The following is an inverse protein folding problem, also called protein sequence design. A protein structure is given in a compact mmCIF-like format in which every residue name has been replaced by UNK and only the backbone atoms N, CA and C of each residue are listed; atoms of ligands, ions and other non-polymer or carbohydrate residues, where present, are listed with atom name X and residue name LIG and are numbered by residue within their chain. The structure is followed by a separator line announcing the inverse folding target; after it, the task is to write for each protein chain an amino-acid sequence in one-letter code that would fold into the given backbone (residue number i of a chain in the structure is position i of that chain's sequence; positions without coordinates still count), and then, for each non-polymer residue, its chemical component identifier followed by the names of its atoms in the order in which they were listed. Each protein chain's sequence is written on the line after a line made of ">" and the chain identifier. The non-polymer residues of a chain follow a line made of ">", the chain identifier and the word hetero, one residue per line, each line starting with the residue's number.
data_IF_793527877550
#
_entry.id   IF_793527877550
#
_cell.length_a   1.000
_cell.length_b   1.000
_cell.length_c   1.000
_cell.angle_alpha   90.00
_cell.angle_beta   90.00
_cell.angle_gamma   90.00
#
_symmetry.space_group_name_H-M   'P 1'
#
loop_
_entity.id
_entity.type
_entity.pdbx_description
1 polymer ?
#
# COMPACT_ATOMS: atom_id res chain seq x y z
N UNK A 1 -35.02 17.08 -29.70
CA UNK A 1 -33.55 16.25 -30.27
C UNK A 1 -32.32 17.40 -29.55
N UNK A 2 -31.91 18.61 -30.47
CA UNK A 2 -30.58 19.60 -30.39
C UNK A 2 -30.75 19.82 -28.51
N UNK A 3 -31.79 19.90 -28.00
CA UNK A 3 -31.86 20.41 -26.00
C UNK A 3 -31.37 19.24 -25.35
N UNK A 4 -31.44 17.92 -25.73
CA UNK A 4 -30.96 16.59 -25.40
C UNK A 4 -29.30 16.51 -25.67
N UNK A 5 -29.12 16.40 -26.62
CA UNK A 5 -28.07 16.72 -27.67
C UNK A 5 -26.66 17.62 -26.67
N UNK A 6 -27.06 18.41 -26.29
CA UNK A 6 -26.67 19.86 -25.68
C UNK A 6 -26.26 19.21 -23.88
N UNK A 7 -27.13 19.00 -23.71
CA UNK A 7 -27.29 18.50 -22.30
C UNK A 7 -26.48 17.39 -21.95
N UNK A 8 -26.38 16.32 -22.62
CA UNK A 8 -25.47 15.15 -22.77
C UNK A 8 -23.85 15.83 -23.18
N UNK A 9 -23.62 16.64 -23.94
CA UNK A 9 -22.07 16.82 -24.44
C UNK A 9 -21.71 17.64 -23.38
N UNK A 10 -22.47 18.25 -22.56
CA UNK A 10 -21.93 19.46 -20.96
C UNK A 10 -21.93 18.51 -19.87
N UNK A 11 -23.10 17.96 -19.77
CA UNK A 11 -22.71 16.27 -18.89
C UNK A 11 -21.40 16.11 -18.83
N UNK A 12 -21.19 15.12 -20.52
CA UNK A 12 -19.80 14.39 -20.60
C UNK A 12 -18.50 15.37 -20.41
N UNK A 13 -18.63 17.10 -20.63
CA UNK A 13 -17.43 17.44 -20.22
C UNK A 13 -17.49 18.04 -19.02
N UNK A 14 -17.98 17.33 -18.11
CA UNK A 14 -18.01 17.17 -16.74
C UNK A 14 -17.34 16.05 -15.42
N UNK A 15 -18.43 15.27 -16.42
CA UNK A 15 -17.97 13.86 -15.55
C UNK A 15 -16.45 13.16 -16.31
N UNK A 16 -16.39 13.29 -17.96
CA UNK A 16 -15.05 12.57 -18.30
C UNK A 16 -13.91 12.74 -17.94
N UNK A 17 -13.38 13.96 -17.52
CA UNK A 17 -12.08 14.03 -16.96
C UNK A 17 -11.98 13.51 -15.72
N UNK A 18 -13.07 13.34 -14.71
CA UNK A 18 -13.17 12.76 -13.60
C UNK A 18 -12.55 11.37 -13.49
N UNK A 19 -13.65 11.14 -14.43
CA UNK A 19 -14.03 9.17 -15.03
C UNK A 19 -12.33 8.76 -15.48
N UNK A 20 -11.84 9.59 -16.24
CA UNK A 20 -10.54 9.36 -16.51
C UNK A 20 -9.40 9.47 -15.66
N UNK A 21 -9.64 10.19 -14.79
CA UNK A 21 -8.59 10.66 -13.45
C UNK A 21 -9.09 9.28 -13.16
N UNK A 22 -10.03 8.83 -12.61
CA UNK A 22 -10.52 7.54 -11.74
C UNK A 22 -9.81 6.85 -12.26
N UNK A 23 -9.75 6.18 -13.76
CA UNK A 23 -9.26 5.14 -14.17
C UNK A 23 -8.01 5.26 -14.31
N UNK A 24 -7.14 6.05 -14.72
CA UNK A 24 -5.98 6.39 -14.74
C UNK A 24 -4.72 6.10 -13.42
N UNK A 25 -5.60 6.71 -11.69
CA UNK A 25 -5.15 6.25 -10.76
C UNK A 25 -5.69 4.80 -10.48
N UNK A 26 -6.44 4.16 -10.88
CA UNK A 26 -6.68 2.71 -10.83
C UNK A 26 -6.04 1.68 -11.07
N UNK A 27 -5.61 2.08 -12.41
CA UNK A 27 -4.12 1.29 -12.98
C UNK A 27 -3.03 1.70 -12.30
N UNK A 28 -2.46 2.55 -11.64
CA UNK A 28 -1.43 3.05 -10.44
C UNK A 28 -1.70 2.30 -9.60
N UNK A 29 -2.84 1.96 -9.32
CA UNK A 29 -3.28 1.51 -7.72
C UNK A 29 -3.63 -0.21 -7.90
N UNK A 30 -3.97 -0.59 -9.21
CA UNK A 30 -3.63 -2.05 -9.35
C UNK A 30 -2.36 -3.06 -9.87
N UNK A 31 -1.50 -2.15 -9.67
CA UNK A 31 -0.06 -2.26 -9.70
C UNK A 31 0.44 -3.31 -8.44
N UNK A 32 -0.07 -2.73 -7.14
CA UNK A 32 0.45 -2.36 -6.10
C UNK A 32 -0.93 -3.06 -5.18
N UNK A 33 -2.08 -3.47 -5.39
CA UNK A 33 -3.46 -3.27 -4.75
C UNK A 33 -4.02 -2.50 -3.89
N UNK A 34 -3.09 -1.17 -3.70
CA UNK A 34 -3.34 -0.35 -2.59
C UNK A 34 -4.43 0.77 -2.60
N UNK A 35 -4.88 0.86 -1.97
CA UNK A 35 -6.32 1.82 -1.89
C UNK A 35 -5.57 3.47 -1.30
N UNK A 36 -4.55 3.83 -1.73
CA UNK A 36 -4.31 5.00 -1.48
C UNK A 36 -4.53 6.30 -2.39
N UNK A 37 -5.23 7.01 -1.59
CA UNK A 37 -5.54 8.50 -2.73
C UNK A 37 -4.29 9.22 -3.87
N UNK A 38 -2.81 8.61 -2.93
CA UNK A 38 -1.73 9.30 -3.71
C UNK A 38 -1.88 8.61 -5.15
N UNK A 39 -1.81 7.40 -5.22
CA UNK A 39 -2.16 6.60 -6.29
C UNK A 39 -2.86 7.41 -7.91
N UNK A 40 -3.59 8.21 -7.35
CA UNK A 40 -4.14 9.70 -8.18
C UNK A 40 -3.07 10.91 -8.12
N UNK A 41 -2.33 11.12 -7.52
CA UNK A 41 -1.88 11.97 -7.45
C UNK A 41 -1.24 12.60 -8.83
N UNK A 42 -0.52 11.94 -9.75
CA UNK A 42 0.30 12.51 -10.58
C UNK A 42 -1.13 12.26 -11.87
N UNK A 43 -2.34 11.31 -11.79
CA UNK A 43 -3.16 11.34 -12.73
C UNK A 43 -4.45 12.76 -12.37
N UNK A 44 -4.04 12.91 -11.03
CA UNK A 44 -4.53 14.55 -10.98
C UNK A 44 -4.36 15.37 -11.73
N UNK A 45 -2.89 15.72 -11.39
CA UNK A 45 -1.93 16.69 -12.12
C UNK A 45 -2.82 16.56 -13.81
N UNK A 46 -2.16 15.72 -14.18
CA UNK A 46 -1.69 15.41 -15.92
C UNK A 46 -2.96 15.47 -16.29
N UNK A 47 -4.56 15.42 -15.98
CA UNK A 47 -5.63 15.43 -16.01
C UNK A 47 -6.38 16.84 -15.90
N UNK A 48 -6.09 17.25 -14.52
CA UNK A 48 -6.75 18.71 -13.95
C UNK A 48 -6.33 19.72 -14.53
N UNK A 49 -4.61 19.72 -14.82
CA UNK A 49 -3.97 20.84 -15.27
C UNK A 49 -4.68 21.39 -16.71
N UNK A 50 -4.77 20.58 -18.01
CA UNK A 50 -5.43 20.90 -19.05
C UNK A 50 -6.93 21.12 -18.97
N UNK A 51 -7.75 20.38 -18.24
CA UNK A 51 -8.90 20.67 -18.01
C UNK A 51 -9.33 21.76 -17.20
N UNK A 52 -8.71 22.08 -16.84
CA UNK A 52 -8.87 23.61 -15.87
C UNK A 52 -8.38 24.69 -16.93
N UNK A 53 -7.91 24.22 -17.75
CA UNK A 53 -7.10 25.39 -19.04
C UNK A 53 -8.42 25.28 -20.04
N UNK A 54 -8.80 24.28 -20.20
CA UNK A 54 -9.98 23.85 -20.74
C UNK A 54 -11.29 24.28 -20.67
N UNK A 55 -11.72 24.38 -19.73
CA UNK A 55 -13.15 24.88 -18.81
C UNK A 55 -13.12 25.85 -18.07
N UNK A 56 -11.41 26.54 -17.96
CA UNK A 56 -11.58 28.54 -17.78
C UNK A 56 -11.81 29.60 -18.97
N UNK A 57 -12.37 28.56 -20.20
CA UNK A 57 -12.87 29.30 -21.23
C UNK A 57 -14.74 29.53 -20.86
N UNK A 58 -15.11 28.54 -20.61
CA UNK A 58 -16.84 28.98 -19.82
C UNK A 58 -16.48 29.59 -18.35
N UNK A 59 -15.90 29.61 -17.22
CA UNK A 59 -16.11 29.84 -15.97
C UNK A 59 -15.17 29.24 -15.05
N UNK A 60 -14.21 29.99 -14.72
CA UNK A 60 -13.15 29.24 -13.29
C UNK A 60 -13.87 28.42 -12.39
N UNK A 61 -14.97 28.44 -11.80
CA UNK A 61 -15.86 27.70 -11.51
C UNK A 61 -15.94 26.03 -11.88
N UNK A 62 -16.27 25.96 -13.15
CA UNK A 62 -15.76 24.51 -13.60
C UNK A 62 -14.61 23.70 -13.32
N UNK A 63 -13.60 24.53 -13.65
CA UNK A 63 -12.76 23.87 -13.25
C UNK A 63 -12.74 23.58 -11.48
N UNK A 64 -12.79 24.09 -10.69
CA UNK A 64 -12.87 23.58 -9.71
C UNK A 64 -13.75 23.04 -9.44
N UNK A 65 -14.83 22.48 -9.59
CA UNK A 65 -15.85 21.71 -10.04
C UNK A 65 -15.64 20.32 -10.28
N UNK A 66 -15.39 20.55 -11.24
CA UNK A 66 -14.86 18.90 -11.86
C UNK A 66 -13.27 18.70 -11.03
N UNK A 67 -12.39 19.12 -10.39
CA UNK A 67 -11.45 18.88 -9.71
C UNK A 67 -11.92 17.98 -8.65
N UNK A 68 -13.05 19.00 -7.55
CA UNK A 68 -13.36 18.43 -6.53
C UNK A 68 -14.14 16.56 -6.57
N UNK A 69 -14.84 16.72 -7.78
CA UNK A 69 -15.74 15.59 -8.63
C UNK A 69 -14.47 14.40 -8.82
N UNK A 70 -13.56 14.80 -9.68
CA UNK A 70 -12.18 13.87 -9.71
C UNK A 70 -11.82 13.42 -7.97
N UNK A 71 -11.21 14.35 -7.51
CA UNK A 71 -11.19 13.91 -5.72
C UNK A 71 -11.87 13.12 -5.10
N UNK A 72 -13.19 13.69 -5.25
CA UNK A 72 -14.10 12.51 -4.10
C UNK A 72 -14.26 11.47 -5.04
N UNK A 73 -14.65 11.08 -5.92
CA UNK A 73 -14.66 9.87 -6.60
C UNK A 73 -13.46 9.06 -6.51
N UNK A 74 -12.42 9.27 -6.34
CA UNK A 74 -11.09 8.90 -6.34
C UNK A 74 -11.12 8.13 -4.05
N UNK A 75 -11.51 9.87 -3.55
CA UNK A 75 -11.57 9.30 -2.17
C UNK A 75 -12.67 8.23 -2.29
N UNK A 76 -14.07 8.53 -2.56
CA UNK A 76 -14.93 7.48 -2.19
C UNK A 76 -14.59 5.77 -2.43
N UNK A 77 -13.63 5.32 -3.81
CA UNK A 77 -13.61 4.43 -4.18
C UNK A 77 -12.15 3.76 -3.11
N UNK A 78 -11.61 4.61 -2.16
CA UNK A 78 -10.64 4.32 -1.57
C UNK A 78 -11.10 4.08 -0.58
N UNK A 79 -12.31 4.51 0.03
CA UNK A 79 -12.96 4.09 1.23
C UNK A 79 -13.93 2.94 1.46
N UNK A 80 -14.43 2.56 0.12
CA UNK A 80 -15.07 1.32 -0.41
C UNK A 80 -14.02 0.20 -0.75
N UNK A 81 -13.48 0.35 -1.48
CA UNK A 81 -12.09 -0.99 -1.73
C UNK A 81 -11.49 -1.25 -0.82
N UNK A 82 -11.07 -0.30 0.52
CA UNK A 82 -10.76 -0.92 1.40
C UNK A 82 -11.14 -0.86 3.03
N UNK A 83 -12.57 -0.65 2.57
CA UNK A 83 -13.87 -0.98 3.51
C UNK A 83 -13.10 0.25 4.88
N UNK A 84 -12.21 0.92 4.79
CA UNK A 84 -11.90 2.15 5.57
C UNK A 84 -11.41 3.01 5.39
N UNK A 85 -11.67 4.47 5.81
CA UNK A 85 -11.84 6.01 5.34
C UNK A 85 -10.03 6.18 5.60
N UNK A 86 -9.94 6.65 3.93
CA UNK A 86 -8.45 7.15 3.66
C UNK A 86 -7.83 7.77 4.83
N UNK A 87 -6.63 8.21 5.01
CA UNK A 87 -5.85 8.81 5.58
C UNK A 87 -6.17 10.19 5.67
N UNK A 88 -6.75 11.09 6.75
CA UNK A 88 -7.35 12.35 6.30
C UNK A 88 -6.11 13.28 5.89
N UNK A 89 -4.74 13.19 5.90
CA UNK A 89 -3.75 13.96 5.55
C UNK A 89 -3.97 13.28 3.79
N UNK A 90 -4.04 12.13 3.79
CA UNK A 90 -4.03 11.92 2.28
C UNK A 90 -5.48 12.47 1.51
N UNK A 91 -5.98 12.33 2.33
CA UNK A 91 -7.80 13.21 1.73
C UNK A 91 -7.16 14.41 1.54
N UNK A 92 -6.62 15.27 2.40
CA UNK A 92 -6.56 16.81 2.29
C UNK A 92 -6.17 17.21 1.14
N UNK A 93 -4.78 16.29 1.52
CA UNK A 93 -3.19 16.39 0.01
C UNK A 93 -4.31 16.23 -1.28
N UNK A 94 -4.65 15.26 -1.69
CA UNK A 94 -5.88 14.91 -2.61
C UNK A 94 -6.65 15.90 -3.42
N UNK A 95 -7.65 16.64 -2.09
CA UNK A 95 -8.40 17.45 -2.40
C UNK A 95 -7.79 18.64 -2.77
N UNK A 96 -6.40 19.24 -2.08
CA UNK A 96 -5.78 20.37 -2.35
C UNK A 96 -5.06 20.22 -3.37
N UNK A 97 -4.03 19.45 -3.85
CA UNK A 97 -3.57 19.03 -4.98
C UNK A 97 -4.49 19.24 -6.18
N UNK A 98 -5.80 18.73 -6.38
CA UNK A 98 -7.05 18.92 -7.09
C UNK A 98 -7.39 19.89 -7.32
N UNK A 99 -7.82 20.82 -6.91
CA UNK A 99 -7.89 22.26 -6.77
C UNK A 99 -7.08 22.57 -7.20
N UNK A 100 -5.43 22.76 -6.59
CA UNK A 100 -4.33 23.63 -7.44
C UNK A 100 -4.12 23.58 -8.71
N UNK A 101 -4.63 21.98 -8.91
CA UNK A 101 -4.08 21.38 -10.33
C UNK A 101 -5.30 21.99 -11.63
N UNK A 102 -6.75 22.16 -11.31
CA UNK A 102 -7.48 22.69 -11.61
C UNK A 102 -7.37 24.34 -11.98
N UNK A 103 -7.46 24.50 -10.94
CA UNK A 103 -6.92 26.15 -10.93
C UNK A 103 -5.87 26.87 -11.64
N UNK A 104 -4.63 26.04 -11.48
CA UNK A 104 -3.17 26.34 -12.16
C UNK A 104 -3.43 26.61 -14.07
N UNK A 105 -4.12 25.43 -13.87
CA UNK A 105 -4.61 25.79 -15.77
C UNK A 105 -5.89 26.65 -15.68
N UNK A 106 -6.59 26.45 -15.21
CA UNK A 106 -7.47 27.83 -15.17
C UNK A 106 -6.86 29.54 -15.68
N UNK A 107 -5.81 29.40 -14.62
CA UNK A 107 -4.98 30.57 -14.37
C UNK A 107 -4.31 30.88 -15.87
N UNK A 108 -4.08 29.86 -16.02
CA UNK A 108 -3.06 30.30 -17.45
C UNK A 108 -3.65 30.10 -18.37
N UNK A 109 -4.94 30.05 -18.62
CA UNK A 109 -5.68 30.35 -19.47
C UNK A 109 -5.95 32.14 -19.68
N UNK A 110 -6.20 32.34 -18.33
CA UNK A 110 -6.74 34.16 -17.95
C UNK A 110 -5.73 34.89 -18.33
N UNK A 111 -4.09 34.15 -18.74
CA UNK A 111 -2.94 34.97 -18.32
C UNK A 111 -2.40 35.59 -16.98
N UNK A 112 -3.30 34.98 -16.00
CA UNK A 112 -2.71 35.42 -14.76
C UNK A 112 -1.25 34.32 -14.27
N UNK A 113 -0.28 34.50 -14.64
CA UNK A 113 0.63 33.66 -14.60
C UNK A 113 1.56 33.67 -13.23
N UNK A 114 1.98 34.60 -12.79
CA UNK A 114 2.56 34.55 -11.19
C UNK A 114 1.13 33.37 -10.71
N UNK A 115 -0.01 33.85 -10.19
CA UNK A 115 -1.03 32.97 -9.46
C UNK A 115 -0.96 31.35 -10.13
N UNK A 116 -0.76 31.14 -11.40
CA UNK A 116 -1.13 29.93 -12.24
C UNK A 116 0.37 28.77 -11.65
N UNK A 117 1.74 29.69 -11.71
CA UNK A 117 2.55 29.08 -11.54
C UNK A 117 2.85 29.14 -10.01
N UNK A 118 2.33 29.81 -8.76
CA UNK A 118 2.43 29.74 -7.56
C UNK A 118 1.30 28.12 -7.33
N UNK A 119 -0.01 27.89 -8.23
CA UNK A 119 -0.90 26.88 -7.95
C UNK A 119 -0.20 25.92 -8.18
N UNK A 120 0.94 25.50 -9.47
CA UNK A 120 1.47 24.41 -9.96
C UNK A 120 1.98 24.19 -9.10
N UNK A 121 2.85 25.05 -8.77
CA UNK A 121 4.41 24.39 -7.36
C UNK A 121 3.76 24.21 -6.82
N UNK A 122 2.42 24.62 -5.96
CA UNK A 122 2.35 24.16 -4.70
C UNK A 122 1.31 22.43 -5.36
N UNK A 123 0.93 22.50 -6.25
CA UNK A 123 0.41 20.95 -6.66
C UNK A 123 1.62 20.03 -6.73
N UNK A 124 2.76 20.33 -7.41
CA UNK A 124 4.02 19.81 -7.31
C UNK A 124 4.80 19.47 -5.35
N UNK A 125 4.47 20.15 -5.36
CA UNK A 125 5.26 20.40 -3.48
C UNK A 125 3.93 19.00 -2.72
N UNK A 126 3.22 19.41 -3.16
CA UNK A 126 2.09 18.30 -2.34
C UNK A 126 2.21 16.74 -2.98
N UNK A 127 2.89 16.47 -4.24
CA UNK A 127 2.95 15.53 -4.62
C UNK A 127 4.45 14.88 -4.04
N UNK A 128 5.07 15.82 -3.59
CA UNK A 128 6.46 15.52 -2.99
C UNK A 128 6.55 15.28 -1.61
N UNK A 129 5.86 15.66 -0.89
CA UNK A 129 5.38 16.06 0.63
C UNK A 129 4.00 14.42 0.80
N UNK A 130 3.07 14.30 -0.03
CA UNK A 130 2.06 13.52 0.57
C UNK A 130 2.33 11.86 0.59
N UNK A 131 3.09 11.57 -0.17
CA UNK A 131 3.10 10.12 -0.20
C UNK A 131 4.41 9.53 0.54
N UNK A 132 3.99 7.77 1.42
CA UNK A 132 4.43 7.36 2.10
C UNK A 132 6.09 7.55 1.41
N UNK A 133 7.07 8.24 2.66
CA UNK A 133 8.15 8.51 2.56
C UNK A 133 8.70 6.82 2.44
N UNK A 134 10.09 7.03 1.58
CA UNK A 134 10.65 5.73 1.61
C UNK A 134 11.71 5.82 3.11
N UNK A 135 11.68 4.42 3.52
CA UNK A 135 11.93 3.66 4.79
C UNK A 135 13.88 4.01 5.02
N UNK A 136 13.94 5.39 5.57
CA UNK A 136 14.88 5.31 6.42
C UNK A 136 16.10 4.43 7.26
N UNK A 137 17.17 4.54 7.28
CA UNK A 137 17.90 3.82 8.32
C UNK A 137 17.51 4.40 9.45
N UNK A 138 17.20 3.60 10.86
CA UNK A 138 17.22 4.12 12.17
C UNK A 138 18.79 3.95 12.81
N UNK A 139 19.03 5.06 13.13
CA UNK A 139 20.99 5.38 13.86
C UNK A 139 20.97 4.31 15.28
N UNK A 140 20.16 3.79 15.92
CA UNK A 140 20.27 1.99 16.63
C UNK A 140 19.74 1.67 16.22
N UNK A 141 20.16 0.38 16.34
CA UNK A 141 19.46 -1.05 15.82
C UNK A 141 20.16 -1.88 16.21
N UNK A 142 19.16 -2.72 17.04
CA UNK A 142 19.21 -3.99 17.96
C UNK A 142 19.60 -5.18 17.16
N UNK A 143 20.87 -5.66 17.66
CA UNK A 143 21.41 -6.69 16.87
C UNK A 143 20.20 -8.02 16.86
N UNK A 144 20.03 -8.39 15.74
CA UNK A 144 18.99 -9.83 15.07
C UNK A 144 20.18 -10.79 14.12
N UNK A 145 20.36 -11.69 15.18
CA UNK A 145 20.17 -12.89 14.51
C UNK A 145 19.71 -13.55 13.98
N UNK A 146 19.99 -14.16 12.35
CA UNK A 146 19.66 -14.77 11.56
C UNK A 146 19.84 -16.14 10.83
N UNK A 147 19.07 -17.51 11.69
CA UNK A 147 19.53 -18.83 10.72
C UNK A 147 18.20 -19.11 9.58
N UNK A 148 18.94 -19.09 8.38
CA UNK A 148 17.89 -19.40 7.08
C UNK A 148 18.65 -20.48 5.99
N UNK A 149 17.66 -21.39 5.58
CA UNK A 149 18.20 -22.06 4.74
C UNK A 149 17.89 -21.50 3.14
N UNK A 150 16.91 -20.22 3.61
CA UNK A 150 16.92 -19.48 2.28
C UNK A 150 18.01 -18.34 1.70
N UNK A 151 18.44 -18.11 0.17
CA UNK A 151 18.94 -17.39 -0.04
C UNK A 151 18.75 -15.83 -0.01
N UNK A 152 18.63 -15.68 1.18
CA UNK A 152 18.68 -14.21 1.75
C UNK A 152 19.68 -13.49 2.08
N UNK A 153 20.67 -13.70 1.90
CA UNK A 153 21.74 -12.96 2.13
C UNK A 153 22.91 -13.75 0.99
N UNK A 154 23.09 -14.52 -0.07
CA UNK A 154 23.88 -14.40 -0.93
C UNK A 154 22.88 -15.43 -2.26
N UNK A 155 23.70 -14.96 -3.73
CA UNK A 155 23.10 -15.90 -4.33
C UNK A 155 22.87 -17.50 -4.06
N UNK A 156 21.54 -18.19 -4.76
CA UNK A 156 21.65 -19.66 -4.58
C UNK A 156 22.49 -19.95 -5.25
N UNK A 157 23.10 -21.45 -4.21
CA UNK A 157 23.96 -22.09 -4.87
C UNK A 157 25.80 -21.85 -3.77
N UNK A 158 25.12 -20.85 -2.99
CA UNK A 158 26.64 -20.33 -2.03
C UNK A 158 27.69 -19.78 -2.47
N UNK A 159 28.09 -20.09 -3.82
CA UNK A 159 29.65 -19.29 -4.52
C UNK A 159 29.47 -17.76 -5.02
N UNK A 160 28.55 -17.64 -4.47
CA UNK A 160 28.33 -16.14 -5.36
C UNK A 160 28.81 -14.93 -4.53
N UNK A 161 28.14 -13.54 -5.13
CA UNK A 161 28.29 -12.39 -4.09
C UNK A 161 27.16 -12.48 -3.29
N UNK A 162 27.62 -11.97 -2.11
CA UNK A 162 26.86 -11.19 -1.25
C UNK A 162 25.72 -10.72 -1.93
N UNK A 163 24.24 -10.87 -1.89
CA UNK A 163 23.15 -10.41 -2.05
C UNK A 163 22.30 -10.07 -1.25
N UNK A 164 21.78 -9.44 -0.31
CA UNK A 164 21.02 -9.13 0.34
C UNK A 164 19.36 -9.31 -0.69
N UNK A 165 18.28 -10.24 -0.02
CA UNK A 165 16.85 -10.38 -0.67
C UNK A 165 16.68 -8.86 0.50
N UNK A 166 15.33 -8.64 -0.48
CA UNK A 166 14.71 -7.42 -0.41
C UNK A 166 14.04 -6.88 1.09
N UNK A 167 13.99 -8.44 1.84
CA UNK A 167 13.49 -8.06 2.98
C UNK A 167 14.53 -7.94 4.01
N UNK A 168 15.67 -8.26 3.56
CA UNK A 168 17.25 -7.72 4.51
C UNK A 168 17.39 -7.03 4.09
N UNK A 169 17.30 -6.37 3.17
CA UNK A 169 17.63 -4.77 2.91
C UNK A 169 16.78 -3.78 3.39
N UNK A 170 15.46 -3.94 3.76
CA UNK A 170 14.64 -3.43 4.78
C UNK A 170 14.88 -4.13 6.17
N UNK A 171 15.06 -5.07 6.62
CA UNK A 171 15.35 -5.46 8.05
C UNK A 171 16.95 -4.90 8.59
N UNK A 172 17.56 -4.62 7.54
CA UNK A 172 19.14 -3.97 7.78
C UNK A 172 18.53 -2.35 8.23
N UNK A 173 17.59 -1.79 7.63
CA UNK A 173 17.21 -0.53 8.04
C UNK A 173 16.68 -0.15 9.62
N UNK A 174 16.28 -1.45 10.18
CA UNK A 174 16.02 -1.43 11.68
C UNK A 174 16.76 -2.17 12.26
N UNK A 175 17.80 -3.12 11.99
CA UNK A 175 18.56 -4.10 12.33
C UNK A 175 20.06 -4.07 12.35
N UNK A 176 21.01 -4.28 13.25
CA UNK A 176 21.76 -4.98 12.95
C UNK A 176 22.04 -6.99 12.46
N UNK A 177 21.54 -6.80 11.73
CA UNK A 177 21.40 -8.15 10.43
C UNK A 177 22.81 -9.06 10.82
N UNK A 178 22.91 -9.82 11.78
CA UNK A 178 23.97 -11.21 11.44
C UNK A 178 23.66 -11.84 11.21
N UNK A 179 23.84 -12.66 9.80
CA UNK A 179 23.76 -14.67 9.62
C UNK A 179 24.64 -15.04 10.47
N UNK A 180 24.13 -16.66 10.63
CA UNK A 180 24.93 -16.95 11.91
C UNK A 180 24.63 -18.65 11.51
N UNK A 181 25.16 -19.72 11.28
CA UNK A 181 25.37 -20.80 11.19
C UNK A 181 24.76 -22.26 11.91
N UNK A 182 25.15 -21.81 13.34
CA UNK A 182 24.42 -22.39 14.18
C UNK A 182 24.00 -21.51 15.71
N UNK A 183 22.72 -22.41 16.10
CA UNK A 183 22.12 -21.75 16.91
C UNK A 183 23.07 -21.43 18.20
N UNK A 184 23.90 -22.47 18.72
CA UNK A 184 24.74 -22.85 19.95
C UNK A 184 25.53 -21.60 19.53
N UNK A 185 26.05 -20.82 18.89
CA UNK A 185 26.52 -19.46 18.79
C UNK A 185 25.72 -18.34 19.02
N UNK A 186 24.43 -18.44 19.05
CA UNK A 186 23.31 -17.24 19.71
C UNK A 186 23.76 -16.81 21.32
N UNK A 187 23.97 -17.46 22.13
CA UNK A 187 24.27 -16.66 23.38
C UNK A 187 25.66 -16.32 23.13
N UNK A 188 26.10 -16.58 22.65
CA UNK A 188 27.76 -15.79 22.67
C UNK A 188 27.61 -14.50 21.48
N UNK A 189 26.57 -14.37 20.43
CA UNK A 189 26.45 -13.20 19.60
C UNK A 189 25.75 -11.77 20.77
N UNK A 190 25.02 -12.46 21.69
CA UNK A 190 24.34 -11.12 22.48
C UNK A 190 23.08 -10.84 21.79
N UNK A 191 23.07 -11.50 20.90
CA UNK A 191 21.48 -11.26 19.69
C UNK A 191 20.41 -11.46 21.08
N UNK A 192 19.71 -10.32 21.10
CA UNK A 192 17.97 -10.79 21.70
C UNK A 192 17.03 -10.88 21.17
N UNK A 193 16.86 -11.22 19.85
CA UNK A 193 16.44 -11.90 19.21
C UNK A 193 16.79 -12.61 17.79
N UNK A 194 15.73 -13.44 17.38
CA UNK A 194 16.16 -14.22 15.93
C UNK A 194 15.16 -14.56 15.31
N UNK A 195 15.82 -14.40 13.97
CA UNK A 195 14.62 -14.42 13.02
C UNK A 195 15.06 -16.42 12.53
N UNK A 196 14.84 -17.44 12.74
CA UNK A 196 14.86 -18.88 11.94
C UNK A 196 13.40 -18.36 10.79
N UNK A 197 14.34 -18.63 9.74
CA UNK A 197 13.38 -18.57 8.39
C UNK A 197 13.53 -20.10 7.93
N UNK A 198 12.76 -20.88 7.57
CA UNK A 198 12.97 -22.19 7.03
C UNK A 198 14.41 -22.95 7.05
N UNK A 199 14.72 -23.12 8.40
CA UNK A 199 15.95 -23.95 8.65
C UNK A 199 16.25 -25.13 8.24
N UNK A 200 18.12 -24.79 8.12
CA UNK A 200 18.26 -26.66 7.23
C UNK A 200 17.76 -27.89 8.73
N UNK A 201 18.03 -28.97 8.74
CA UNK A 201 17.34 -29.80 9.73
C UNK A 201 18.88 -29.94 11.31
N UNK A 202 18.32 -29.15 11.95
CA UNK A 202 18.96 -29.28 13.47
C UNK A 202 19.29 -30.52 14.37
N UNK A 203 20.58 -30.26 14.61
CA UNK A 203 21.22 -31.76 15.49
C UNK A 203 20.00 -31.40 16.59
N UNK A 204 19.76 -32.32 17.61
CA UNK A 204 19.25 -32.71 18.84
C UNK A 204 19.62 -31.60 19.94
N UNK A 205 21.17 -31.66 20.13
CA UNK A 205 21.71 -30.41 20.55
C UNK A 205 21.50 -29.10 20.57
N UNK A 206 21.36 -28.92 19.19
CA UNK A 206 21.07 -27.50 18.74
C UNK A 206 19.77 -27.08 19.02
N UNK A 207 18.40 -28.10 19.05
CA UNK A 207 17.07 -27.86 19.08
C UNK A 207 17.43 -27.58 20.69
N UNK A 208 17.52 -28.04 21.62
CA UNK A 208 17.89 -28.09 23.26
C UNK A 208 18.39 -27.00 23.12
N UNK A 209 19.25 -26.14 22.42
CA UNK A 209 20.18 -25.19 22.51
C UNK A 209 19.16 -23.83 22.26
N UNK A 210 18.61 -23.95 21.50
CA UNK A 210 17.09 -23.03 20.70
C UNK A 210 16.07 -23.06 22.29
N UNK A 211 15.52 -24.11 22.72
CA UNK A 211 14.77 -24.11 23.32
C UNK A 211 15.29 -23.52 24.84
N UNK A 212 16.15 -23.77 25.25
CA UNK A 212 16.75 -23.29 26.22
C UNK A 212 16.76 -21.82 26.18
N UNK A 213 17.46 -21.23 25.13
CA UNK A 213 17.83 -19.55 24.68
C UNK A 213 16.51 -18.97 24.83
N UNK A 214 15.41 -19.61 24.31
CA UNK A 214 14.49 -18.78 24.01
C UNK A 214 13.75 -18.78 25.26
N UNK A 215 13.64 -20.00 25.81
CA UNK A 215 13.62 -19.89 27.67
C UNK A 215 14.12 -19.11 28.62
N UNK A 216 15.29 -18.87 28.23
CA UNK A 216 16.21 -17.08 29.20
C UNK A 216 16.01 -16.38 28.76
N UNK A 217 14.84 -15.92 27.73
CA UNK A 217 14.30 -14.46 27.43
C UNK A 217 14.37 -14.41 26.23
N UNK A 218 15.09 -14.94 24.97
CA UNK A 218 15.21 -14.54 23.76
C UNK A 218 13.66 -14.52 23.12
N UNK A 219 13.94 -13.58 22.11
CA UNK A 219 12.49 -13.44 21.02
C UNK A 219 12.94 -14.51 19.85
N UNK A 220 12.32 -15.05 19.61
CA UNK A 220 12.04 -15.91 18.34
C UNK A 220 10.55 -15.45 17.17
N UNK A 221 11.48 -14.65 15.90
CA UNK A 221 10.12 -14.94 14.93
C UNK A 221 10.65 -16.65 14.01
N UNK A 222 9.69 -17.31 13.69
CA UNK A 222 9.75 -18.90 13.63
C UNK A 222 9.07 -18.92 12.26
N UNK A 223 9.52 -18.91 10.93
CA UNK A 223 8.94 -19.38 9.97
C UNK A 223 9.45 -20.87 9.14
N UNK A 224 8.14 -21.26 8.96
CA UNK A 224 8.59 -22.80 9.06
C UNK A 224 7.42 -23.56 7.92
N UNK A 225 7.73 -24.00 7.27
CA UNK A 225 7.04 -23.90 5.58
C UNK A 225 7.15 -25.81 5.48
N UNK A 226 5.71 -25.90 5.49
CA UNK A 226 5.55 -27.64 5.50
C UNK A 226 5.44 -28.04 3.57
N UNK A 227 5.17 -27.12 2.88
CA UNK A 227 5.35 -26.88 1.77
C UNK A 227 6.00 -25.65 0.74
N UNK A 228 7.28 -25.69 0.85
CA UNK A 228 7.93 -24.22 0.37
C UNK A 228 8.50 -24.25 -1.33
N UNK A 229 7.75 -23.01 -2.10
CA UNK A 229 7.17 -22.73 -3.03
C UNK A 229 8.88 -21.94 -3.64
N UNK A 230 9.67 -21.53 -2.67
CA UNK A 230 10.73 -20.42 -3.28
C UNK A 230 11.21 -20.98 -4.01
N UNK A 231 11.52 -20.00 -4.98
CA UNK A 231 12.06 -20.09 -6.52
C UNK A 231 13.78 -20.93 -6.49
N UNK A 232 14.14 -21.70 -7.05
CA UNK A 232 14.85 -22.36 -7.06
C UNK A 232 15.49 -22.48 -8.77
N UNK A 233 16.76 -22.44 -9.46
CA UNK A 233 17.18 -22.55 -10.55
C UNK A 233 18.09 -24.19 -10.22
N UNK A 234 18.36 -24.77 -9.01
CA UNK A 234 18.82 -25.77 -8.88
C UNK A 234 18.28 -27.08 -8.95
N UNK A 235 18.27 -28.13 -9.65
CA UNK A 235 17.53 -29.41 -9.47
C UNK A 235 16.94 -29.95 -8.28
N UNK A 236 16.13 -30.93 -8.11
CA UNK A 236 15.17 -31.49 -7.20
C UNK A 236 16.73 -32.26 -6.37
N UNK A 237 16.58 -32.01 -5.39
CA UNK A 237 17.59 -33.10 -4.12
C UNK A 237 18.99 -32.14 -4.03
N UNK A 238 19.22 -31.35 -4.99
CA UNK A 238 20.79 -30.39 -4.27
C UNK A 238 20.67 -29.90 -3.03
N UNK A 239 21.53 -30.19 -2.43
CA UNK A 239 21.78 -30.00 -1.12
C UNK A 239 22.15 -28.87 -0.68
N UNK A 240 21.97 -27.49 -1.67
CA UNK A 240 22.27 -26.43 -1.41
C UNK A 240 21.06 -25.22 -1.41
N UNK A 241 20.01 -26.52 -2.25
CA UNK A 241 18.30 -25.42 -2.12
C UNK A 241 18.01 -25.92 -0.92
N UNK A 242 17.04 -25.06 -0.39
CA UNK A 242 16.32 -24.58 0.72
C UNK A 242 15.62 -26.06 1.53
N UNK A 243 15.52 -26.74 2.39
CA UNK A 243 14.52 -27.54 2.87
C UNK A 243 12.96 -27.31 2.53
N UNK A 244 12.39 -27.88 1.21
CA UNK A 244 11.06 -27.99 0.96
C UNK A 244 10.06 -28.44 1.77
N UNK A 245 10.43 -29.17 2.96
CA UNK A 245 9.42 -29.22 4.13
C UNK A 245 9.84 -28.95 5.36
N UNK A 246 9.95 -28.17 6.33
CA UNK A 246 10.18 -27.47 8.07
C UNK A 246 10.81 -29.03 8.59
N UNK A 247 11.68 -28.69 9.18
CA UNK A 247 12.66 -29.63 10.01
C UNK A 247 12.50 -29.68 11.60
N UNK A 248 11.60 -28.30 11.81
CA UNK A 248 11.47 -28.44 13.57
C UNK A 248 10.56 -29.51 14.16
N UNK A 249 10.39 -30.32 13.32
CA UNK A 249 8.83 -30.88 14.14
C UNK A 249 9.27 -31.49 15.62
N UNK A 250 10.01 -32.13 15.77
CA UNK A 250 10.26 -32.29 17.30
C UNK A 250 10.56 -31.35 18.35
N UNK A 251 10.95 -30.22 18.17
CA UNK A 251 10.44 -28.86 18.71
C UNK A 251 9.22 -28.12 18.95
N UNK A 252 8.66 -28.15 17.97
CA UNK A 252 7.11 -27.77 17.89
C UNK A 252 6.56 -28.88 18.42
N UNK A 253 6.27 -29.92 18.40
CA UNK A 253 5.67 -30.89 19.59
C UNK A 253 5.92 -31.10 20.93
N UNK A 254 7.26 -30.30 21.07
CA UNK A 254 7.75 -29.99 22.51
C UNK A 254 7.37 -29.17 23.05
N UNK A 255 6.81 -28.54 22.27
CA UNK A 255 6.55 -26.96 22.60
C UNK A 255 4.40 -27.04 22.50
N UNK A 256 3.66 -28.22 22.13
CA UNK A 256 2.72 -28.42 22.00
C UNK A 256 2.07 -27.95 20.85
N UNK A 257 2.57 -27.67 19.61
CA UNK A 257 2.21 -26.92 18.48
C UNK A 257 2.29 -28.30 17.20
N UNK A 258 1.15 -27.89 16.82
CA UNK A 258 0.61 -28.89 15.74
C UNK A 258 0.28 -28.14 14.51
N UNK A 259 0.50 -28.54 13.02
CA UNK A 259 0.15 -28.10 11.70
C UNK A 259 -1.57 -28.44 11.85
N UNK A 260 -1.62 -28.42 11.06
CA UNK A 260 -3.01 -28.58 10.51
C UNK A 260 -3.32 -28.88 9.10
N UNK A 261 -4.44 -28.96 7.89
CA UNK A 261 -4.37 -29.07 6.62
C UNK A 261 -3.29 -27.82 5.86
N UNK A 262 -2.63 -28.31 4.95
CA UNK A 262 -1.65 -27.03 4.04
C UNK A 262 -2.86 -26.80 3.10
N UNK A 263 -2.89 -25.08 3.05
CA UNK A 263 -3.91 -24.72 2.61
C UNK A 263 -3.05 -24.02 0.98
N UNK A 264 -2.72 -25.22 0.06
CA UNK A 264 -2.69 -25.34 -1.25
C UNK A 264 -3.05 -24.04 -2.20
N UNK A 265 -2.77 -22.53 -1.76
CA UNK A 265 -3.07 -21.72 -2.41
C UNK A 265 -2.36 -20.34 -1.99
N UNK A 266 -2.15 -19.29 -2.87
CA UNK A 266 -2.11 -18.29 -2.44
C UNK A 266 -3.14 -17.73 -1.75
N UNK A 267 -2.95 -17.18 -0.67
CA UNK A 267 -4.40 -16.60 0.01
C UNK A 267 -3.32 -14.79 0.31
N UNK A 268 -4.35 -13.94 0.20
CA UNK A 268 -4.40 -12.58 0.81
C UNK A 268 -5.23 -12.46 2.32
N UNK A 269 -4.51 -13.01 3.18
CA UNK A 269 -4.90 -12.97 5.01
C UNK A 269 -4.62 -11.36 5.27
N UNK A 270 -5.78 -10.67 5.70
CA UNK A 270 -6.01 -9.52 6.76
C UNK A 270 -5.93 -9.53 7.93
N UNK A 271 -5.26 -9.59 8.61
CA UNK A 271 -5.12 -9.26 10.14
C UNK A 271 -6.69 -8.33 10.71
N UNK A 272 -6.72 -8.71 11.87
CA UNK A 272 -7.90 -7.89 12.82
C UNK A 272 -8.00 -6.59 12.49
N UNK A 273 -6.35 -6.06 12.35
CA UNK A 273 -6.01 -4.67 12.50
C UNK A 273 -6.12 -4.10 11.17
N UNK A 274 -6.56 -4.92 10.32
CA UNK A 274 -6.84 -4.36 8.40
C UNK A 274 -5.24 -4.47 7.73
N UNK A 275 -3.96 -5.06 8.71
CA UNK A 275 -2.69 -4.97 7.76
C UNK A 275 -2.81 -6.66 6.78
N UNK A 276 -2.26 -6.59 5.95
CA UNK A 276 -2.43 -7.61 4.81
C UNK A 276 -1.39 -8.46 4.73
N UNK A 277 -1.15 -9.67 5.04
CA UNK A 277 -0.32 -10.44 4.69
C UNK A 277 -0.70 -11.48 3.01
N UNK A 278 0.35 -11.77 1.89
CA UNK A 278 0.38 -12.44 1.63
C UNK A 278 0.88 -13.93 1.56
N UNK A 279 0.19 -14.69 1.46
CA UNK A 279 0.77 -16.37 2.00
C UNK A 279 0.44 -17.22 1.00
N UNK A 280 1.61 -18.01 0.65
CA UNK A 280 1.46 -19.05 -0.32
C UNK A 280 1.68 -20.38 -0.02
N UNK A 281 0.72 -21.16 0.39
CA UNK A 281 0.83 -22.63 1.05
C UNK A 281 0.95 -22.58 2.50
N UNK A 282 0.20 -21.46 3.25
CA UNK A 282 0.42 -21.64 4.57
C UNK A 282 -0.78 -22.53 5.29
N UNK A 283 0.35 -23.51 6.34
CA UNK A 283 -0.61 -24.25 7.15
C UNK A 283 -1.10 -23.88 8.63
N UNK A 284 -2.39 -24.16 8.82
CA UNK A 284 -2.78 -23.23 10.38
C UNK A 284 -2.23 -23.90 11.58
N UNK A 285 -1.84 -23.18 12.38
CA UNK A 285 -1.04 -23.69 13.42
C UNK A 285 -1.87 -23.94 14.51
N UNK A 286 -2.32 -24.98 15.12
CA UNK A 286 -2.81 -25.11 16.52
C UNK A 286 -2.28 -25.45 17.69
N UNK A 287 -2.97 -24.95 18.90
CA UNK A 287 -2.67 -25.33 20.11
C UNK A 287 -3.10 -25.60 21.15
N UNK A 288 -3.04 -26.87 21.87
CA UNK A 288 -4.03 -27.34 22.20
C UNK A 288 -5.17 -27.68 22.16
N UNK A 289 -5.07 -28.39 20.80
CA UNK A 289 -6.27 -28.13 19.46
C UNK A 289 -7.15 -27.24 19.32
N UNK A 290 -6.72 -26.20 19.66
CA UNK A 290 -7.61 -24.87 18.84
C UNK A 290 -6.78 -24.14 17.84
N UNK A 291 -7.19 -23.76 16.78
CA UNK A 291 -6.26 -22.82 15.62
C UNK A 291 -6.28 -21.68 16.26
N UNK A 292 -4.51 -21.52 16.25
CA UNK A 292 -4.10 -19.92 16.42
C UNK A 292 -4.39 -19.31 15.52
N UNK A 293 -4.28 -17.78 15.48
CA UNK A 293 -3.82 -16.57 15.26
C UNK A 293 -2.76 -16.62 14.28
N UNK A 294 -2.99 -15.86 13.62
CA UNK A 294 -1.67 -15.40 12.82
C UNK A 294 -0.82 -14.13 13.18
N UNK A 295 0.24 -14.07 13.88
CA UNK A 295 1.47 -15.33 13.99
C UNK A 295 0.86 -16.08 15.33
N UNK A 296 0.83 -17.59 15.35
CA UNK A 296 0.59 -17.89 16.78
C UNK A 296 2.11 -17.38 17.54
N UNK A 297 1.66 -17.11 18.89
CA UNK A 297 2.02 -16.72 20.00
C UNK A 297 1.98 -17.18 20.96
N UNK A 298 3.27 -18.10 21.40
CA UNK A 298 3.76 -18.44 22.79
C UNK A 298 4.97 -17.89 23.43
N UNK A 299 4.39 -17.89 25.08
CA UNK A 299 4.79 -17.54 25.70
C UNK A 299 6.13 -18.96 26.05
N UNK A 300 7.66 -19.32 26.51
CA UNK A 300 8.22 -20.29 26.88
C UNK A 300 9.11 -19.84 27.68
N UNK A 301 9.01 -19.94 29.03
CA UNK A 301 10.07 -19.62 30.29
C UNK A 301 9.54 -17.83 30.12
N UNK A 302 11.02 -17.25 29.96
CA UNK A 302 11.14 -15.71 30.64
C UNK A 302 10.97 -14.93 28.71
N UNK A 303 10.92 -16.18 27.49
CA UNK A 303 11.25 -15.56 26.24
C UNK A 303 9.75 -15.59 25.54
N UNK A 304 9.59 -15.42 24.31
CA UNK A 304 8.69 -15.37 23.55
C UNK A 304 8.58 -15.71 22.13
N UNK A 305 7.85 -16.54 21.54
CA UNK A 305 8.01 -16.93 20.14
C UNK A 305 6.48 -16.73 19.23
N UNK A 306 7.10 -16.15 18.33
CA UNK A 306 6.31 -15.91 17.48
C UNK A 306 6.31 -16.64 15.86
N UNK A 307 5.19 -17.58 15.65
CA UNK A 307 5.48 -18.55 14.46
C UNK A 307 4.49 -18.74 13.77
N UNK A 308 4.87 -18.65 12.26
CA UNK A 308 4.30 -19.04 11.38
C UNK A 308 4.57 -20.69 10.53
N UNK A 309 3.20 -20.85 9.76
CA UNK A 309 3.50 -22.29 9.29
C UNK A 309 3.51 -21.64 7.67
N UNK A 310 4.16 -20.43 7.06
CA UNK A 310 4.27 -20.50 6.08
C UNK A 310 6.25 -19.48 5.90
N UNK A 311 6.87 -19.70 5.12
CA UNK A 311 8.34 -19.29 5.04
C UNK A 311 8.54 -18.27 3.76
N UNK A 312 6.97 -18.59 3.10
CA UNK A 312 7.11 -17.96 0.97
C UNK A 312 7.08 -16.47 1.46
N UNK A 313 6.18 -16.28 2.75
CA UNK A 313 5.79 -15.06 2.59
C UNK A 313 7.03 -13.65 2.64
N UNK A 314 8.26 -14.30 2.78
CA UNK A 314 9.34 -13.30 3.07
C UNK A 314 9.68 -13.15 1.46
N UNK A 315 9.19 -13.78 0.76
CA UNK A 315 9.77 -13.90 -1.21
C UNK A 315 9.45 -12.43 -1.50
N UNK A 316 10.19 -12.29 -1.94
CA UNK A 316 9.25 -10.60 -2.19
C UNK A 316 8.57 -10.57 -3.20
N UNK A 317 8.34 -11.44 -4.31
CA UNK A 317 7.24 -11.55 -5.45
C UNK A 317 5.94 -11.33 -4.77
N UNK A 318 5.75 -11.51 -3.43
CA UNK A 318 4.31 -12.20 -2.33
C UNK A 318 3.99 -10.69 -1.64
N UNK A 319 4.78 -9.59 -1.79
CA UNK A 319 4.83 -8.31 -0.94
C UNK A 319 5.68 -7.47 -1.80
N UNK A 320 6.37 -7.36 -2.42
CA UNK A 320 7.19 -6.45 -3.63
C UNK A 320 6.38 -6.28 -4.99
N UNK A 321 5.67 -5.13 -5.49
CA UNK A 321 5.52 -4.87 -7.14
C UNK A 321 6.49 -4.79 -7.49
N UNK A 322 7.62 -3.95 -7.41
CA UNK A 322 8.49 -3.03 -7.97
C UNK A 322 10.10 -3.59 -6.94
N UNK A 323 10.38 -4.73 -7.46
CA UNK A 323 11.86 -5.04 -7.08
C UNK A 323 13.19 -4.14 -6.87
N UNK A 324 13.15 -3.05 -7.51
CA UNK A 324 13.82 -2.08 -7.92
C UNK A 324 13.87 -0.99 -6.49
N UNK A 325 12.48 -0.77 -5.88
CA UNK A 325 12.33 0.28 -4.36
C UNK A 325 11.91 -0.68 -3.37
N UNK A 326 12.76 -1.60 -3.03
CA UNK A 326 12.48 -2.65 -1.52
C UNK A 326 11.93 -1.73 -0.28
N UNK A 327 12.64 -0.43 -0.49
CA UNK A 327 12.43 0.41 0.47
C UNK A 327 11.42 1.50 0.33
N UNK A 328 10.45 1.32 -0.66
CA UNK A 328 9.14 2.49 -0.80
C UNK A 328 8.23 1.59 -0.37
N UNK A 329 7.06 2.17 0.45
CA UNK A 329 6.44 1.47 0.62
C UNK A 329 5.35 1.48 -0.13
N UNK A 330 5.61 2.48 -1.13
CA UNK A 330 4.43 2.75 -2.34
C UNK A 330 4.71 1.32 -3.52
N UNK A 331 5.84 0.52 -3.14
CA UNK A 331 5.97 -0.43 -4.57
C UNK A 331 5.54 -1.75 -3.63
N UNK A 332 5.11 -1.40 -2.35
CA UNK A 332 4.44 -2.82 -1.76
C UNK A 332 3.08 -3.34 -2.26
N UNK A 333 2.73 -4.62 -2.18
CA UNK A 333 1.79 -5.46 -2.52
C UNK A 333 0.93 -5.78 -1.25
N UNK A 334 2.01 -5.79 0.14
CA UNK A 334 1.53 -6.23 1.20
C UNK A 334 2.22 -5.32 2.59
N UNK A 335 2.12 -5.46 3.54
CA UNK A 335 2.43 -5.20 4.67
C UNK A 335 3.36 -6.30 5.23
N UNK A 336 4.00 -7.11 4.80
CA UNK A 336 4.54 -8.20 5.14
C UNK A 336 6.16 -7.86 5.34
N UNK A 337 6.49 -6.98 5.42
CA UNK A 337 7.83 -5.93 5.75
C UNK A 337 7.89 -5.20 7.26
N UNK A 338 6.77 -4.56 6.86
CA UNK A 338 6.43 -4.24 8.59
C UNK A 338 6.29 -4.64 9.44
N UNK A 339 4.83 -6.30 9.42
CA UNK A 339 4.99 -6.83 10.20
C UNK A 339 5.94 -7.69 10.75
N UNK A 340 6.97 -7.96 9.83
CA UNK A 340 8.35 -8.78 10.52
C UNK A 340 8.98 -7.99 11.18
N UNK A 341 9.19 -6.73 10.48
CA UNK A 341 9.94 -6.13 11.51
C UNK A 341 9.38 -5.71 12.53
N UNK A 342 8.27 -5.45 12.89
CA UNK A 342 6.89 -5.68 14.42
C UNK A 342 7.42 -6.28 15.14
N UNK A 343 7.09 -7.46 14.11
CA UNK A 343 7.24 -8.83 15.08
C UNK A 343 8.78 -9.40 15.40
N UNK A 344 9.52 -8.85 15.10
CA UNK A 344 10.83 -8.76 15.40
C UNK A 344 11.22 -7.87 16.58
N UNK A 345 10.43 -6.74 16.59
CA UNK A 345 10.56 -6.02 17.81
C UNK A 345 11.25 -4.27 17.72
N UNK A 346 11.01 -3.91 15.85
CA UNK A 346 11.44 -2.37 15.12
C UNK A 346 10.43 -1.77 14.71
N UNK A 347 9.94 -1.08 15.33
CA UNK A 347 8.85 0.46 14.84
C UNK A 347 9.02 0.30 13.58
N UNK A 348 7.96 0.24 12.10
CA UNK A 348 7.67 0.62 11.38
C UNK A 348 6.58 1.43 11.22
N UNK A 349 6.37 2.29 9.67
CA UNK A 349 5.41 2.93 9.53
C UNK A 349 4.44 2.15 9.07
N UNK A 350 3.11 2.32 9.35
CA UNK A 350 1.43 1.52 9.15
C UNK A 350 0.94 2.57 8.55
N UNK A 351 -0.34 2.32 8.42
CA UNK A 351 -1.55 2.75 7.64
C UNK A 351 -1.52 2.48 6.63
N UNK A 352 -1.13 1.75 5.70
CA UNK A 352 -1.67 1.09 4.30
C UNK A 352 -3.10 0.78 4.81
N UNK A 353 -3.68 0.94 3.21
CA UNK A 353 -4.91 0.57 2.74
C UNK A 353 -4.49 -0.37 1.63
N UNK A 354 -5.45 -1.49 1.66
CA UNK A 354 -5.71 -2.69 0.41
C UNK A 354 -7.07 -2.29 -0.02
N UNK A 355 -7.00 -3.01 -1.62
CA UNK A 355 -8.17 -3.17 -1.99
C UNK A 355 -8.59 -4.76 -0.90
N UNK A 356 -9.79 -5.11 -0.73
CA UNK A 356 -9.81 -6.20 -0.10
C UNK A 356 -9.96 -7.30 -0.93
N UNK A 357 -11.62 -7.56 -0.98
CA UNK A 357 -12.40 -8.47 -2.00
C UNK A 357 -12.86 -7.81 -3.46
N UNK A 358 -13.00 -8.78 -4.55
CA UNK A 358 -13.58 -8.24 -5.57
C UNK A 358 -14.88 -7.47 -5.56
N UNK A 359 -15.29 -7.78 -4.61
CA UNK A 359 -17.24 -7.45 -3.98
C UNK A 359 -17.12 -5.98 -3.98
N UNK A 360 -16.00 -5.42 -2.74
CA UNK A 360 -15.36 -3.77 -2.53
C UNK A 360 -14.96 -3.29 -3.32
N UNK A 361 -14.36 -4.07 -4.66
CA UNK A 361 -13.47 -3.18 -5.22
C UNK A 361 -14.70 -2.85 -6.38
N UNK A 362 -15.73 -3.75 -6.44
CA UNK A 362 -16.77 -3.46 -7.19
C UNK A 362 -17.34 -2.62 -7.23
N UNK A 363 -18.33 -2.56 -5.69
CA UNK A 363 -18.58 -1.74 -5.08
C UNK A 363 -18.12 -0.09 -5.01
N UNK A 364 -16.99 -0.28 -4.87
CA UNK A 364 -16.36 1.22 -5.09
C UNK A 364 -16.24 1.63 -6.49
N UNK A 365 -16.14 1.05 -7.25
CA UNK A 365 -16.02 1.54 -8.62
C UNK A 365 -17.45 2.23 -8.91
N UNK A 366 -18.27 0.87 -8.86
CA UNK A 366 -19.79 1.60 -8.89
C UNK A 366 -20.15 2.98 -8.12
N UNK A 367 -20.11 3.06 -7.04
CA UNK A 367 -20.53 3.73 -5.81
C UNK A 367 -19.80 5.28 -6.64
N UNK A 368 -18.37 5.44 -6.53
CA UNK A 368 -17.35 5.84 -7.30
C UNK A 368 -18.14 6.93 -8.77
N UNK A 369 -18.77 6.25 -9.56
CA UNK A 369 -19.30 6.91 -10.88
C UNK A 369 -20.17 7.09 -10.59
N UNK A 370 -21.36 6.33 -10.08
CA UNK A 370 -22.69 6.91 -9.75
C UNK A 370 -22.62 8.46 -8.72
N UNK A 371 -21.44 8.14 -7.57
CA UNK A 371 -21.36 9.68 -7.13
C UNK A 371 -20.89 11.06 -8.05
N UNK A 372 -19.75 10.38 -9.07
CA UNK A 372 -19.53 11.24 -10.16
C UNK A 372 -20.29 11.42 -11.51
N UNK A 373 -21.48 11.07 -11.61
CA UNK A 373 -22.38 11.48 -12.44
C UNK A 373 -23.26 11.88 -11.57
N UNK A 374 -23.80 12.04 -10.43
CA UNK A 374 -24.40 12.58 -9.25
C UNK A 374 -23.72 14.16 -9.53
N UNK A 375 -22.30 13.91 -8.85
CA UNK A 375 -21.79 15.34 -9.01
C UNK A 375 -21.88 16.35 -10.26
N UNK A 376 -21.36 15.70 -11.92
CA UNK A 376 -21.89 16.65 -12.88
C UNK A 376 -23.16 16.95 -13.40
N UNK A 377 -24.10 16.04 -12.64
CA UNK A 377 -25.00 16.64 -12.71
C UNK A 377 -25.93 17.82 -11.72
N UNK A 378 -25.43 17.59 -11.07
CA UNK A 378 -25.48 18.70 -9.74
C UNK A 378 -24.85 19.94 -10.24
N UNK A 379 -23.54 19.86 -11.17
CA UNK A 379 -22.82 21.36 -11.18
C UNK A 379 -23.65 21.61 -12.35
N UNK A 380 -23.96 20.78 -13.38
CA UNK A 380 -24.96 21.21 -14.46
C UNK A 380 -26.16 21.96 -14.32
N UNK A 381 -26.71 21.78 -13.28
CA UNK A 381 -27.77 22.84 -12.35
C UNK A 381 -27.42 23.87 -11.76
N UNK A 382 -26.71 23.79 -10.61
CA UNK A 382 -26.00 25.19 -10.00
C UNK A 382 -24.93 26.05 -10.94
N UNK A 383 -23.97 25.88 -11.78
CA UNK A 383 -23.76 26.33 -12.66
C UNK A 383 -24.71 27.15 -14.17
N UNK A 384 -25.54 26.68 -14.06
CA UNK A 384 -26.62 27.04 -15.10
C UNK A 384 -27.22 28.43 -14.82
N UNK A 385 -28.40 27.87 -13.73
CA UNK A 385 -28.52 29.22 -12.74
C UNK A 385 -27.53 30.31 -12.15
N UNK A 386 -26.19 30.21 -12.90
CA UNK A 386 -25.65 31.68 -12.34
C UNK A 386 -25.15 32.74 -13.62
N UNK A 387 -25.27 31.45 -14.60
CA UNK A 387 -25.25 32.07 -15.97
C UNK A 387 -26.51 33.31 -15.98
N UNK A 388 -27.78 32.20 -15.71
CA UNK A 388 -28.81 32.90 -15.68
C UNK A 388 -29.06 34.72 -15.46
N UNK A 389 -28.22 34.25 -13.66
CA UNK A 389 -29.12 35.54 -13.26
C UNK A 389 -27.63 36.53 -13.76
N UNK A 390 -26.75 36.40 -14.25
CA UNK A 390 -25.70 37.49 -14.56
C UNK A 390 -26.19 38.23 -15.51
N UNK A 391 -26.94 37.11 -16.95
CA UNK A 391 -27.63 37.73 -17.90
C UNK A 391 -28.84 38.96 -17.46
N UNK A 392 -29.75 38.15 -16.63
CA UNK A 392 -30.60 39.10 -15.80
C UNK A 392 -30.40 40.48 -15.74
N UNK A 393 -29.23 40.93 -14.57
CA UNK A 393 -28.07 42.11 -14.63
C UNK A 393 -28.02 42.81 -15.18
N UNK A 394 -27.36 42.01 -16.37
CA UNK A 394 -26.87 42.98 -18.23
C UNK A 394 -28.09 43.50 -18.49
N UNK A 395 -29.14 42.80 -18.25
CA UNK A 395 -30.43 43.15 -19.30
C UNK A 395 -31.10 44.77 -18.40
N UNK A 396 -30.48 44.76 -16.92
CA UNK A 396 -31.20 45.79 -16.38
C UNK A 396 -30.63 47.21 -16.53
N UNK A 397 -28.99 47.03 -16.54
CA UNK A 397 -28.56 48.16 -16.92
C UNK A 397 -28.36 48.89 -17.97
N UNK A 398 -28.72 47.95 -19.16
CA UNK A 398 -29.04 48.37 -20.24
C UNK A 398 -30.44 49.03 -20.36
N UNK A 399 -31.01 49.21 -19.42
CA UNK A 399 -32.70 49.56 -19.73
C UNK A 399 -32.84 51.23 -19.09
N UNK A 400 -31.63 50.95 -17.96
CA UNK A 400 -31.03 52.81 -17.47
C UNK A 400 -30.94 53.30 -18.30
N UNK A 401 -29.87 53.03 -19.51
CA UNK A 401 -29.48 54.08 -19.93
C UNK A 401 -29.81 54.24 -21.25
N UNK A 402 -31.34 53.46 -21.56
CA UNK A 402 -32.36 54.37 -22.90
C UNK A 402 -33.19 55.02 -22.30
N UNK A 403 -32.96 55.29 -20.97
CA UNK A 403 -34.43 56.15 -20.52
C UNK A 403 -33.98 57.76 -20.21
N UNK A 404 -32.73 57.92 -20.84
CA UNK A 404 -32.43 59.14 -20.21
C UNK A 404 -31.73 60.44 -21.31
N UNK A 405 -32.78 60.06 -23.00
CA UNK A 405 -32.58 61.34 -23.95
C UNK A 405 -33.81 61.33 -24.47
N UNK A 406 -34.34 62.30 -24.06
CA UNK A 406 -35.74 63.37 -24.43
C UNK A 406 -36.11 63.89 -23.45
N UNK A 407 -35.78 64.90 -23.16
CA UNK A 407 -36.22 66.26 -21.95
C UNK A 407 -35.01 67.64 -22.56
#
# INVERSE_FOLDING_TARGET
>A
MMSFVRFLSRLLTLLLPATLMLLAGLAVAWCTGQADPWCWGWPALLLLVPTGWWLARQDFLHALWVGLGGAGMALLFCALAAARMPDPWAMIGLLLLALAAAAGGALLWQRCWLPACVALAAALLLLGVGPARPISSQPDRPVLAVITALPLFWDEGGVGTRRDAPIVTLLRSRFDVRPIDDVRALAASGAPVLLLAQPRAMTPQALVALDRWVRNGGRLLLLTDPRLRWPSGLPLGDRRRAPMVGTLGPLLAHWGVRGGAVRDREIRHFLPDGRLLTMAGMQPLSLEGQVAAVPLRLRIGRGEVLLLGDADLIDDRLWLADPARPLDPRAWSADTPALMAQWLGAEMPDGRRWMRDVADVRLGLRSALLAGTGWAILGLMLLRRRSGRNGMRTKSENKLVKGGKNG
#
